data_IF_669711998788
#
_entry.id   IF_669711998788
#
_cell.length_a   1.000
_cell.length_b   1.000
_cell.length_c   1.000
_cell.angle_alpha   90.00
_cell.angle_beta   90.00
_cell.angle_gamma   90.00
#
_symmetry.space_group_name_H-M   'P 1'
#
loop_
_entity.id
_entity.type
_entity.pdbx_description
1 polymer ?
#
# COMPACT_ATOMS: atom_id res chain seq x y z
N UNK A 1 -17.34 -5.67 -20.07
CA UNK A 1 -17.97 -6.17 -19.02
C UNK A 1 -19.46 -6.82 -19.10
N UNK A 2 -19.01 -8.14 -19.39
CA UNK A 2 -19.92 -8.95 -19.20
C UNK A 2 -20.42 -9.57 -18.22
N UNK A 3 -21.69 -9.25 -17.48
CA UNK A 3 -22.22 -10.27 -16.88
C UNK A 3 -21.80 -11.66 -17.00
N UNK A 4 -21.69 -11.80 -15.20
CA UNK A 4 -21.75 -13.49 -15.00
C UNK A 4 -20.05 -13.93 -14.94
N UNK A 5 -18.67 -13.33 -13.50
CA UNK A 5 -18.37 -14.40 -12.88
C UNK A 5 -18.67 -13.94 -11.78
N UNK A 6 -19.86 -15.11 -11.34
CA UNK A 6 -19.96 -14.88 -9.94
C UNK A 6 -19.04 -15.77 -9.23
N UNK A 7 -18.00 -15.03 -8.47
CA UNK A 7 -17.05 -15.31 -7.85
C UNK A 7 -17.76 -16.32 -6.97
N UNK A 8 -16.82 -17.32 -6.93
CA UNK A 8 -17.17 -18.78 -5.69
C UNK A 8 -17.23 -17.96 -4.28
N UNK A 9 -17.96 -18.50 -3.30
CA UNK A 9 -17.57 -17.42 -2.12
C UNK A 9 -16.69 -17.66 -1.49
N UNK A 10 -15.93 -18.55 -1.99
CA UNK A 10 -14.26 -19.11 -1.15
C UNK A 10 -13.46 -18.10 -1.81
N UNK A 11 -13.68 -17.84 -2.94
CA UNK A 11 -12.43 -16.97 -3.98
C UNK A 11 -12.70 -15.30 -3.35
N UNK A 12 -13.65 -14.97 -2.94
CA UNK A 12 -13.98 -13.58 -2.42
C UNK A 12 -13.58 -13.57 -0.63
N UNK A 13 -13.49 -14.46 -0.33
CA UNK A 13 -13.12 -14.91 0.81
C UNK A 13 -11.50 -14.91 1.16
N UNK A 14 -11.19 -15.55 0.51
CA UNK A 14 -9.45 -15.41 0.25
C UNK A 14 -8.95 -14.32 -0.41
N UNK A 15 -9.92 -13.41 -0.79
CA UNK A 15 -9.16 -11.95 -1.55
C UNK A 15 -9.37 -11.01 -0.31
N UNK A 16 -10.45 -11.11 0.29
CA UNK A 16 -10.18 -10.03 1.08
C UNK A 16 -9.73 -11.04 2.28
N UNK A 17 -9.15 -11.96 2.69
CA UNK A 17 -8.18 -12.30 3.67
C UNK A 17 -6.85 -12.20 3.44
N UNK A 18 -6.27 -11.91 1.63
CA UNK A 18 -4.93 -11.27 1.35
C UNK A 18 -5.32 -10.04 2.16
N UNK A 19 -6.46 -9.35 1.21
CA UNK A 19 -6.14 -8.04 1.92
C UNK A 19 -6.35 -7.65 3.05
N UNK A 20 -6.88 -8.25 4.15
CA UNK A 20 -6.61 -8.23 5.35
C UNK A 20 -5.20 -8.43 5.95
N UNK A 21 -4.94 -9.35 5.66
CA UNK A 21 -3.03 -9.58 6.13
C UNK A 21 -2.16 -8.11 5.63
N UNK A 22 -3.02 -7.86 4.24
CA UNK A 22 -1.54 -6.81 4.09
C UNK A 22 -1.75 -5.17 4.67
N UNK A 23 -3.11 -4.93 5.12
CA UNK A 23 -3.32 -4.53 5.71
C UNK A 23 -2.64 -4.07 7.80
N UNK A 24 -2.83 -5.20 7.63
CA UNK A 24 -2.51 -5.73 9.52
C UNK A 24 -0.92 -5.44 9.57
N UNK A 25 -0.19 -5.93 8.52
CA UNK A 25 1.37 -5.80 8.30
C UNK A 25 1.32 -4.41 7.98
N UNK A 26 1.09 -3.51 6.88
CA UNK A 26 0.93 -1.94 7.02
C UNK A 26 0.80 -1.31 8.80
N UNK A 27 -0.17 -1.60 9.32
CA UNK A 27 -0.68 -1.38 10.60
C UNK A 27 0.46 -1.14 10.91
N UNK A 28 0.80 -2.71 11.70
CA UNK A 28 1.53 -3.17 12.87
C UNK A 28 3.35 -1.85 12.53
N UNK A 29 3.36 -2.19 10.87
CA UNK A 29 5.00 -1.68 10.62
C UNK A 29 4.64 -0.26 10.54
N UNK A 30 3.83 0.71 10.63
CA UNK A 30 3.52 2.15 11.28
C UNK A 30 3.49 2.60 12.59
N UNK A 31 2.76 1.30 13.32
CA UNK A 31 3.02 1.29 14.67
C UNK A 31 4.40 1.22 15.16
N UNK A 32 5.28 0.07 14.71
CA UNK A 32 6.35 0.01 15.32
C UNK A 32 7.75 1.20 14.42
N UNK A 33 7.24 2.16 13.48
CA UNK A 33 8.19 3.10 13.09
C UNK A 33 7.37 4.30 14.41
N UNK A 34 6.45 4.32 14.23
CA UNK A 34 6.41 5.66 15.68
C UNK A 34 6.94 5.17 17.12
N UNK A 35 6.48 4.07 17.35
CA UNK A 35 7.19 3.80 18.56
C UNK A 35 8.47 3.91 18.86
N UNK A 36 9.34 3.25 17.59
CA UNK A 36 10.84 3.43 17.28
C UNK A 36 11.65 5.02 17.53
N UNK A 37 10.64 5.78 16.33
CA UNK A 37 11.28 7.04 16.80
C UNK A 37 10.84 7.92 18.08
N UNK A 38 9.61 7.34 18.76
CA UNK A 38 9.44 8.02 20.28
C UNK A 38 9.84 7.64 21.30
N UNK A 39 10.28 6.05 21.70
CA UNK A 39 10.56 5.19 22.78
C UNK A 39 12.08 5.24 22.38
N UNK A 40 12.70 4.90 21.40
CA UNK A 40 14.07 4.07 21.27
C UNK A 40 15.11 5.55 20.85
N UNK A 41 14.40 6.06 20.12
CA UNK A 41 15.17 7.96 19.49
C UNK A 41 15.24 8.28 20.51
N UNK A 42 13.91 8.57 21.29
CA UNK A 42 13.89 9.76 22.41
C UNK A 42 13.15 11.23 21.38
N UNK A 43 12.40 11.07 20.11
CA UNK A 43 12.19 11.98 19.44
C UNK A 43 11.11 13.03 20.14
N UNK A 44 11.08 14.19 20.77
CA UNK A 44 9.71 15.17 21.32
C UNK A 44 8.36 14.31 20.39
N UNK A 45 7.51 13.74 21.00
CA UNK A 45 5.80 13.30 21.01
C UNK A 45 5.35 14.04 19.28
N UNK A 46 5.18 15.90 19.94
CA UNK A 46 4.85 16.39 19.02
C UNK A 46 5.36 16.36 17.39
N UNK A 47 6.95 16.18 17.32
CA UNK A 47 7.66 16.32 16.09
C UNK A 47 7.35 15.26 15.38
N UNK A 48 7.31 14.10 16.47
CA UNK A 48 6.62 12.55 15.82
C UNK A 48 5.01 12.67 15.06
N UNK A 49 4.17 13.05 15.53
CA UNK A 49 2.85 13.56 15.34
C UNK A 49 2.79 14.32 13.86
N UNK A 50 3.94 15.53 14.28
CA UNK A 50 3.65 16.44 13.54
C UNK A 50 4.23 15.62 11.71
N UNK A 51 5.09 14.88 11.80
CA UNK A 51 6.01 14.12 10.78
C UNK A 51 5.11 12.72 10.23
N UNK A 52 4.03 12.06 10.52
CA UNK A 52 2.80 11.42 10.48
C UNK A 52 1.65 12.22 10.21
N UNK A 53 1.52 13.01 10.32
CA UNK A 53 0.60 14.09 9.77
C UNK A 53 1.06 14.19 8.34
N UNK A 54 2.00 15.39 8.12
CA UNK A 54 2.89 15.12 6.72
C UNK A 54 2.83 14.08 5.75
N UNK A 55 3.47 12.88 6.60
CA UNK A 55 3.23 11.94 5.29
C UNK A 55 1.62 11.51 5.75
N UNK A 56 0.83 11.42 6.23
CA UNK A 56 -0.79 10.94 5.91
C UNK A 56 -1.07 12.27 5.15
N UNK A 57 -1.00 13.51 4.91
CA UNK A 57 -0.84 14.40 3.84
C UNK A 57 -1.03 14.33 2.57
N UNK A 58 0.86 13.78 2.69
CA UNK A 58 1.38 12.98 1.86
C UNK A 58 0.94 11.74 0.49
N UNK A 59 0.26 10.81 1.45
CA UNK A 59 -0.42 10.00 0.81
C UNK A 59 -1.80 10.25 0.13
N UNK A 60 -2.56 11.07 1.02
CA UNK A 60 -3.98 11.15 1.24
C UNK A 60 -3.71 12.15 -0.67
N UNK A 61 -2.77 12.32 -1.05
CA UNK A 61 -2.51 13.34 -2.69
C UNK A 61 -1.99 12.21 -3.71
N UNK A 62 -1.48 11.52 -3.16
CA UNK A 62 -0.57 10.44 -4.15
C UNK A 62 -1.37 9.16 -4.23
N UNK A 63 -2.73 8.68 -3.44
CA UNK A 63 -3.31 7.86 -3.43
C UNK A 63 -3.67 7.87 -4.80
N UNK A 64 -4.71 9.15 -4.49
CA UNK A 64 -5.50 9.70 -6.20
C UNK A 64 -4.58 9.42 -7.11
N UNK A 65 -4.05 10.05 -7.40
CA UNK A 65 -3.03 10.31 -8.63
C UNK A 65 -2.43 8.90 -8.69
N UNK A 66 -1.91 8.32 -7.82
CA UNK A 66 -1.75 6.35 -8.41
C UNK A 66 -2.80 6.21 -9.09
N UNK A 67 -3.75 6.23 -8.48
CA UNK A 67 -5.23 5.75 -9.05
C UNK A 67 -5.46 6.22 -10.59
N UNK A 68 -5.27 7.77 -10.30
CA UNK A 68 -5.46 8.38 -11.80
C UNK A 68 -4.44 7.81 -13.28
N UNK A 69 -2.85 7.82 -12.39
CA UNK A 69 -2.24 7.23 -13.68
C UNK A 69 -2.52 5.81 -13.73
N UNK A 70 -2.70 4.97 -13.22
CA UNK A 70 -3.35 3.25 -13.04
C UNK A 70 -4.36 3.37 -14.07
N UNK A 71 -5.25 4.36 -14.00
CA UNK A 71 -6.12 4.13 -14.84
C UNK A 71 -6.46 4.99 -16.07
N UNK A 72 -5.20 5.79 -16.04
CA UNK A 72 -5.10 6.09 -17.84
C UNK A 72 -4.33 5.10 -18.39
N UNK A 73 -3.35 4.00 -17.81
CA UNK A 73 -2.30 3.76 -18.30
C UNK A 73 -2.79 2.28 -19.17
N UNK A 74 -2.87 2.53 -20.82
CA UNK A 74 -2.70 1.58 -21.40
C UNK A 74 -2.21 0.87 -22.18
N UNK A 75 -1.37 -0.29 -21.76
CA UNK A 75 -0.24 -0.49 -21.85
C UNK A 75 -0.66 -2.01 -22.75
N UNK A 76 0.24 -3.07 -23.34
CA UNK A 76 -0.23 -4.14 -24.47
C UNK A 76 -0.17 -5.02 -23.44
N UNK A 77 0.35 -5.29 -22.15
CA UNK A 77 0.14 -6.35 -21.02
C UNK A 77 -0.60 -5.72 -19.88
N UNK A 78 -1.41 -5.27 -20.48
CA UNK A 78 -2.92 -4.47 -19.47
C UNK A 78 -2.48 -3.64 -18.21
N UNK A 79 -3.50 -2.95 -17.83
CA UNK A 79 -3.80 -1.37 -16.87
C UNK A 79 -2.68 -1.49 -15.53
N UNK A 80 -2.37 -2.69 -14.96
CA UNK A 80 -1.67 -2.56 -13.22
C UNK A 80 -0.40 -3.44 -13.85
N UNK A 81 -0.36 -4.65 -14.79
CA UNK A 81 1.09 -5.17 -14.96
C UNK A 81 2.24 -3.96 -14.61
N UNK A 82 2.39 -2.89 -15.42
CA UNK A 82 3.31 -2.25 -15.50
C UNK A 82 3.63 -1.80 -14.59
N UNK A 83 2.76 -1.54 -13.38
CA UNK A 83 2.96 -0.80 -11.63
C UNK A 83 3.46 -2.31 -11.01
N UNK A 84 2.67 -3.20 -11.32
CA UNK A 84 3.54 -4.60 -10.20
C UNK A 84 4.90 -4.44 -11.02
N UNK A 85 5.24 -5.04 -11.95
CA UNK A 85 6.60 -5.33 -12.47
C UNK A 85 7.35 -3.85 -11.45
N UNK A 86 6.88 -2.43 -11.81
CA UNK A 86 7.48 -1.73 -11.12
C UNK A 86 8.11 -1.28 -9.67
N UNK A 87 7.25 -2.04 -9.27
CA UNK A 87 7.01 -1.83 -7.87
C UNK A 87 7.99 -3.63 -7.40
N UNK A 88 7.76 -4.65 -8.10
CA UNK A 88 8.37 -5.54 -7.99
C UNK A 88 9.63 -5.78 -8.19
N UNK A 89 10.18 -5.23 -9.05
CA UNK A 89 11.87 -5.47 -9.28
C UNK A 89 12.39 -4.58 -8.63
N UNK A 90 12.49 -3.34 -8.36
CA UNK A 90 13.25 -3.28 -7.12
C UNK A 90 13.34 -3.80 -5.51
N UNK A 91 11.97 -3.88 -5.29
CA UNK A 91 11.61 -4.82 -3.98
C UNK A 91 12.62 -6.68 -3.86
N UNK A 92 12.56 -7.18 -5.35
CA UNK A 92 13.11 -7.94 -5.66
C UNK A 92 14.52 -8.08 -5.25
N UNK A 93 14.80 -6.92 -6.17
CA UNK A 93 16.47 -6.77 -5.98
C UNK A 93 17.24 -6.04 -4.56
N UNK A 94 16.23 -5.18 -3.88
CA UNK A 94 16.69 -5.34 -2.31
C UNK A 94 16.65 -5.99 -1.34
N UNK A 95 15.74 -7.26 -1.64
CA UNK A 95 15.57 -8.61 -0.48
C UNK A 95 16.41 -9.81 -0.95
N UNK A 96 17.44 -9.19 -1.89
CA UNK A 96 18.48 -10.36 -1.64
C UNK A 96 20.28 -9.59 -1.16
#
# INVERSE_FOLDING_TARGET
>A
MTENEEYEPGNKVAYGFGAFADIVAYQVFTFLVFTFYYAVVGIDINLVTLGFVLWSVWNAINDPLSGLVSDRTNTKWGRRVPFIAAGAIPLSLLMF
#
